data_IF_432905176951
#
_entry.id   IF_432905176951
#
_cell.length_a   1.000
_cell.length_b   1.000
_cell.length_c   1.000
_cell.angle_alpha   90.00
_cell.angle_beta   90.00
_cell.angle_gamma   90.00
#
_symmetry.space_group_name_H-M   'P 1'
#
loop_
_entity.id
_entity.type
_entity.pdbx_description
1 polymer ?
#
# COMPACT_ATOMS: atom_id res chain seq x y z
N UNK A 1 17.14 -14.83 5.21
CA UNK A 1 17.97 -13.57 4.73
C UNK A 1 16.85 -12.36 5.11
N UNK A 2 17.19 -11.35 5.08
CA UNK A 2 16.07 -9.84 4.78
C UNK A 2 15.34 -10.07 3.97
N UNK A 3 15.81 -10.58 2.58
CA UNK A 3 14.89 -10.50 1.44
C UNK A 3 13.91 -11.52 1.11
N UNK A 4 14.41 -12.59 2.09
CA UNK A 4 12.90 -13.88 2.51
C UNK A 4 12.22 -13.42 3.33
N UNK A 5 12.50 -12.91 4.76
CA UNK A 5 11.83 -12.12 5.37
C UNK A 5 10.31 -11.17 4.87
N UNK A 6 11.33 -10.52 3.58
CA UNK A 6 10.25 -9.52 3.36
C UNK A 6 9.78 -9.80 2.12
N UNK A 7 10.09 -11.04 1.22
CA UNK A 7 9.48 -11.92 0.34
C UNK A 7 7.97 -12.53 0.76
N UNK A 8 8.32 -13.06 2.18
CA UNK A 8 7.11 -13.21 2.65
C UNK A 8 6.09 -12.46 3.64
N UNK A 9 6.65 -11.04 4.03
CA UNK A 9 5.45 -10.03 3.89
C UNK A 9 5.02 -9.78 2.95
N UNK A 10 5.75 -9.53 1.97
CA UNK A 10 4.96 -9.32 0.04
C UNK A 10 3.59 -10.48 -0.45
N UNK A 11 4.20 -11.37 0.17
CA UNK A 11 2.94 -12.95 -0.42
C UNK A 11 1.99 -12.59 0.52
N UNK A 12 1.91 -11.77 1.41
CA UNK A 12 0.45 -11.64 2.32
C UNK A 12 -0.15 -10.70 2.18
N UNK A 13 0.29 -9.85 0.86
CA UNK A 13 -0.25 -8.70 -0.10
C UNK A 13 -1.15 -9.69 -1.24
N UNK A 14 -0.63 -10.70 -1.65
CA UNK A 14 -1.22 -11.10 -2.56
C UNK A 14 -2.80 -11.44 -2.55
N UNK A 15 -3.62 -11.26 -3.66
CA UNK A 15 -5.56 -11.39 -3.55
C UNK A 15 -5.99 -10.35 -3.35
N UNK A 16 -7.55 -10.60 -3.31
CA UNK A 16 -8.73 -9.48 -3.72
C UNK A 16 -8.67 -8.52 -1.77
N UNK A 17 -8.94 -7.69 -1.92
CA UNK A 17 -9.05 -6.79 -0.91
C UNK A 17 -10.36 -5.82 -1.34
N UNK A 18 -11.09 -5.46 -0.21
CA UNK A 18 -11.64 -4.13 -0.41
C UNK A 18 -12.19 -3.74 0.88
N UNK A 19 -12.83 -2.63 1.03
CA UNK A 19 -12.99 -2.04 2.35
C UNK A 19 -12.89 -0.46 2.21
N UNK A 20 -13.95 -0.07 3.61
CA UNK A 20 -13.55 1.59 3.52
C UNK A 20 -12.36 2.27 3.74
N UNK A 21 -12.12 3.81 3.16
CA UNK A 21 -11.13 4.77 3.26
C UNK A 21 -11.50 5.69 3.63
N UNK A 22 -11.17 6.74 4.47
CA UNK A 22 -11.67 7.83 4.64
C UNK A 22 -10.34 9.33 4.37
N UNK A 23 -10.42 10.21 4.04
CA UNK A 23 -9.65 11.50 4.18
C UNK A 23 -9.82 11.89 5.96
N UNK A 24 -8.29 11.79 6.51
CA UNK A 24 -8.43 12.46 7.99
C UNK A 24 -8.26 13.79 8.41
N UNK A 25 -7.85 14.45 7.01
CA UNK A 25 -7.25 16.03 7.14
C UNK A 25 -7.34 16.42 6.19
N UNK A 26 -6.98 18.09 5.80
CA UNK A 26 -7.10 18.83 5.03
C UNK A 26 -8.57 18.92 4.58
N UNK A 27 -8.13 19.47 3.39
CA UNK A 27 -10.06 20.42 2.91
C UNK A 27 -11.19 19.59 2.15
N UNK A 28 -10.23 17.92 2.12
CA UNK A 28 -11.32 16.96 1.93
C UNK A 28 -11.40 16.10 3.21
N UNK A 29 -11.43 16.55 4.83
CA UNK A 29 -11.70 15.89 5.61
C UNK A 29 -12.95 15.08 5.29
N UNK A 30 -13.09 13.99 5.83
CA UNK A 30 -14.41 13.14 6.30
C UNK A 30 -14.89 12.49 4.96
N UNK A 31 -14.46 13.13 3.64
CA UNK A 31 -14.92 12.12 2.88
C UNK A 31 -14.48 10.68 2.58
N UNK A 32 -15.55 9.87 2.62
CA UNK A 32 -15.39 8.18 2.84
C UNK A 32 -15.39 7.85 1.46
N UNK A 33 -14.40 6.94 1.07
CA UNK A 33 -14.46 5.80 -0.21
C UNK A 33 -14.42 4.45 -0.03
N UNK A 34 -14.31 3.80 -1.21
CA UNK A 34 -14.52 1.87 -0.99
C UNK A 34 -13.94 1.40 -1.72
N UNK A 35 -12.47 0.99 -1.58
CA UNK A 35 -11.56 0.32 -2.50
C UNK A 35 -11.64 -0.77 -2.52
N UNK A 36 -11.06 -1.31 -3.88
CA UNK A 36 -11.50 -2.94 -4.70
C UNK A 36 -10.04 -2.97 -5.10
N UNK A 37 -9.10 -3.86 -4.27
CA UNK A 37 -7.57 -3.83 -4.94
C UNK A 37 -6.94 -4.82 -4.99
N UNK A 38 -6.30 -5.58 -5.69
CA UNK A 38 -5.65 -7.10 -6.10
C UNK A 38 -4.10 -6.85 -5.57
N UNK A 39 -4.24 -7.37 -4.66
CA UNK A 39 -2.82 -7.32 -4.54
C UNK A 39 -1.56 -9.01 -5.63
N UNK A 40 -0.78 -8.12 -6.21
CA UNK A 40 0.10 -9.27 -6.29
C UNK A 40 1.19 -9.02 -6.39
N UNK A 41 2.57 -10.37 -6.60
CA UNK A 41 3.72 -9.83 -6.24
C UNK A 41 4.58 -10.36 -7.83
N UNK A 42 6.08 -9.51 -7.85
CA UNK A 42 6.57 -9.84 -9.23
C UNK A 42 7.00 -11.64 -9.15
N UNK A 43 7.96 -12.54 -10.17
CA UNK A 43 8.53 -13.81 -9.86
C UNK A 43 9.66 -13.33 -9.49
N UNK A 44 10.33 -12.14 -10.44
CA UNK A 44 11.82 -11.95 -10.42
C UNK A 44 12.46 -11.26 -9.52
N UNK A 45 11.71 -10.52 -8.69
CA UNK A 45 12.32 -9.97 -7.50
C UNK A 45 11.36 -9.16 -6.13
N UNK A 46 11.82 -8.61 -4.90
CA UNK A 46 10.68 -8.69 -4.15
C UNK A 46 10.21 -7.70 -3.96
N UNK A 47 8.61 -7.37 -3.65
CA UNK A 47 8.05 -6.30 -3.67
C UNK A 47 6.86 -6.88 -4.16
N UNK A 48 5.58 -5.94 -4.63
CA UNK A 48 4.39 -6.19 -4.59
C UNK A 48 3.90 -5.01 -5.71
N UNK A 49 2.70 -5.60 -6.13
CA UNK A 49 1.43 -4.56 -6.70
C UNK A 49 0.37 -4.33 -5.76
N UNK A 50 -0.06 -3.12 -5.69
CA UNK A 50 -1.72 -3.08 -5.26
C UNK A 50 -2.39 -2.09 -6.51
N UNK A 51 -3.52 -3.13 -7.46
CA UNK A 51 -4.25 -2.03 -8.60
C UNK A 51 -5.42 -2.42 -8.19
N UNK A 52 -6.44 -1.01 -8.39
CA UNK A 52 -7.54 -1.33 -8.64
C UNK A 52 -8.37 -0.13 -8.24
N UNK A 53 -9.96 0.01 -7.55
CA UNK A 53 -10.15 1.79 -7.76
C UNK A 53 -10.72 1.71 -6.15
N UNK A 54 -10.97 3.11 -6.35
CA UNK A 54 -11.75 3.39 -5.12
C UNK A 54 -13.00 4.46 -5.57
N UNK A 55 -13.90 4.34 -4.41
CA UNK A 55 -15.11 4.67 -5.35
C UNK A 55 -15.60 5.84 -3.91
N UNK A 56 -15.87 6.80 -4.56
CA UNK A 56 -16.40 8.23 -3.77
C UNK A 56 -18.22 8.29 -4.41
N UNK A 57 -18.69 8.33 -3.73
CA UNK A 57 -20.49 8.67 -4.35
C UNK A 57 -20.53 7.75 -5.15
N UNK A 58 -20.63 8.16 -6.45
CA UNK A 58 -21.19 7.40 -7.48
C UNK A 58 -19.53 7.66 -8.50
N UNK A 59 -18.88 8.68 -8.21
CA UNK A 59 -17.46 8.58 -8.77
C UNK A 59 -16.28 7.47 -8.46
N UNK A 60 -16.01 6.67 -9.66
CA UNK A 60 -14.86 5.75 -9.54
C UNK A 60 -13.26 6.30 -9.70
N UNK A 61 -12.36 6.36 -8.81
CA UNK A 61 -10.74 6.56 -9.33
C UNK A 61 -9.86 5.37 -8.97
N UNK A 62 -9.03 5.03 -10.50
CA UNK A 62 -7.99 4.05 -10.42
C UNK A 62 -7.09 4.06 -9.21
N UNK A 63 -6.65 3.00 -8.28
CA UNK A 63 -5.58 3.60 -8.00
C UNK A 63 -4.75 2.46 -7.92
N UNK A 64 -3.21 2.28 -8.05
CA UNK A 64 -2.26 1.71 -7.85
C UNK A 64 -0.79 1.88 -7.42
N UNK A 65 -0.37 0.65 -6.51
CA UNK A 65 0.72 1.00 -6.08
C UNK A 65 1.86 -0.18 -6.05
N UNK A 66 2.95 0.04 -7.14
CA UNK A 66 4.02 -0.93 -7.67
C UNK A 66 5.39 -0.58 -6.98
N UNK A 67 5.55 -1.88 -5.99
CA UNK A 67 6.99 -1.41 -5.45
C UNK A 67 7.77 -2.48 -5.08
N UNK A 68 9.44 -2.24 -5.90
CA UNK A 68 10.10 -3.44 -6.35
C UNK A 68 11.23 -3.27 -5.51
N UNK A 69 12.39 -4.03 -4.98
CA UNK A 69 13.64 -3.95 -4.33
C UNK A 69 14.60 -3.50 -5.22
N UNK A 70 15.24 -2.78 -4.67
CA UNK A 70 16.33 -2.17 -5.86
C UNK A 70 17.43 -1.93 -4.65
N UNK A 71 18.73 -2.64 -4.88
CA UNK A 71 19.75 -2.90 -3.76
C UNK A 71 19.20 -3.05 -2.48
N UNK A 72 19.70 -2.12 -1.64
CA UNK A 72 19.22 -2.21 -0.35
C UNK A 72 17.88 -1.87 0.10
N UNK A 73 16.95 -1.14 -1.02
CA UNK A 73 15.98 -0.21 -0.33
C UNK A 73 14.96 -0.82 -1.68
N UNK A 74 13.66 0.22 -1.73
CA UNK A 74 12.37 -0.08 -2.40
C UNK A 74 12.48 1.36 -3.20
N UNK A 75 11.88 0.93 -4.62
CA UNK A 75 10.94 1.60 -5.48
C UNK A 75 10.00 1.84 -6.31
N UNK A 76 9.40 2.37 -6.66
CA UNK A 76 8.43 2.22 -7.43
C UNK A 76 7.79 3.07 -7.44
N UNK A 77 6.29 3.14 -7.46
CA UNK A 77 4.87 4.08 -8.34
C UNK A 77 3.90 4.02 -7.51
N UNK A 78 3.23 5.17 -7.27
CA UNK A 78 1.75 5.17 -6.55
C UNK A 78 1.05 6.03 -7.65
N UNK A 79 -0.10 5.70 -7.93
CA UNK A 79 -1.12 6.73 -8.98
C UNK A 79 -0.26 7.07 -9.83
N UNK A 80 0.27 6.26 -10.75
CA UNK A 80 1.49 6.77 -11.94
C UNK A 80 2.21 7.58 -11.50
N UNK A 81 3.09 7.13 -10.53
CA UNK A 81 4.06 8.12 -10.33
C UNK A 81 4.43 9.42 -9.98
N UNK A 82 5.35 10.49 -10.32
CA UNK A 82 5.36 11.65 -9.79
C UNK A 82 5.11 12.41 -11.40
N UNK A 83 5.79 11.54 -12.37
CA UNK A 83 5.54 11.83 -14.04
C UNK A 83 3.77 11.99 -14.29
N UNK A 84 3.33 11.45 -13.46
CA UNK A 84 1.62 11.21 -13.65
C UNK A 84 0.92 12.19 -12.56
N UNK A 85 0.10 11.64 -11.87
CA UNK A 85 -0.41 12.38 -11.14
C UNK A 85 -0.38 11.41 -9.23
N UNK A 86 0.57 10.85 -9.55
CA UNK A 86 0.94 10.42 -7.82
C UNK A 86 2.20 10.94 -7.32
N UNK A 87 2.71 9.22 -7.03
CA UNK A 87 4.12 9.68 -6.12
C UNK A 87 5.01 8.73 -6.55
N UNK A 88 6.16 9.18 -6.22
CA UNK A 88 7.21 7.91 -6.48
C UNK A 88 7.66 7.68 -5.24
N UNK A 89 7.74 6.22 -5.37
CA UNK A 89 8.32 5.54 -3.70
C UNK A 89 9.87 5.13 -3.78
N UNK A 90 10.81 6.31 -2.97
CA UNK A 90 12.01 6.21 -3.27
C UNK A 90 13.02 5.65 -1.71
N UNK A 91 11.67 5.02 -1.04
CA UNK A 91 12.54 4.08 0.32
C UNK A 91 11.64 3.39 0.58
N UNK A 92 11.48 2.49 1.15
CA UNK A 92 10.91 1.09 2.34
C UNK A 92 11.90 0.75 3.45
N UNK A 93 11.26 0.15 4.60
CA UNK A 93 11.45 -0.72 5.50
C UNK A 93 10.25 -1.80 5.63
N UNK A 94 10.78 -3.42 5.72
CA UNK A 94 9.74 -4.52 6.24
C UNK A 94 9.85 -4.53 7.49
N UNK A 95 9.04 -4.49 8.35
CA UNK A 95 9.13 -5.45 9.65
C UNK A 95 8.10 -5.76 10.37
N UNK A 96 8.07 -7.14 10.18
CA UNK A 96 7.19 -7.59 10.84
C UNK A 96 6.12 -7.91 9.88
N UNK A 97 5.25 -7.59 10.43
CA UNK A 97 3.64 -7.66 9.59
C UNK A 97 3.42 -6.40 9.12
N UNK A 98 4.35 -5.35 8.81
CA UNK A 98 4.17 -3.77 8.67
C UNK A 98 5.20 -3.65 7.59
N UNK A 99 5.04 -2.96 6.56
CA UNK A 99 6.03 -1.97 6.05
C UNK A 99 5.39 -0.44 5.67
N UNK A 100 6.55 0.27 6.16
CA UNK A 100 6.94 1.72 5.39
C UNK A 100 7.67 2.21 4.65
N UNK A 101 7.01 3.09 3.09
CA UNK A 101 7.65 3.35 2.05
C UNK A 101 7.22 5.28 2.49
N UNK A 102 8.89 5.56 1.60
CA UNK A 102 8.77 6.90 1.57
C UNK A 102 7.89 7.34 0.10
N UNK A 103 7.33 8.17 -0.03
CA UNK A 103 6.75 8.71 -0.69
C UNK A 103 7.34 10.12 -1.24
N UNK A 104 7.90 10.36 -2.58
CA UNK A 104 8.46 11.55 -3.06
C UNK A 104 7.61 12.27 -3.99
N UNK A 105 7.06 13.27 -4.24
CA UNK A 105 6.87 14.02 -5.67
C UNK A 105 7.56 15.46 -5.32
N UNK A 106 8.53 15.89 -5.97
CA UNK A 106 8.85 17.57 -6.01
C UNK A 106 9.35 18.18 -4.39
N UNK A 107 7.82 18.60 -3.99
CA UNK A 107 7.62 19.22 -2.96
C UNK A 107 6.72 18.91 -1.88
N UNK A 108 6.16 17.51 -2.45
CA UNK A 108 5.18 16.38 -1.35
C UNK A 108 6.21 15.25 -0.87
N UNK A 109 6.82 15.72 0.32
CA UNK A 109 7.28 13.98 0.79
C UNK A 109 5.92 13.83 1.53
N UNK A 110 5.93 12.13 1.72
CA UNK A 110 4.87 11.68 2.51
C UNK A 110 5.33 9.79 2.80
N UNK A 111 5.26 9.27 3.68
CA UNK A 111 4.97 7.48 3.97
C UNK A 111 3.58 7.05 3.63
N UNK A 112 4.05 5.61 2.79
CA UNK A 112 3.01 5.01 3.18
C UNK A 112 2.93 3.69 4.30
N UNK A 113 2.21 3.62 5.07
CA UNK A 113 2.16 2.92 6.28
C UNK A 113 1.38 1.65 5.77
N UNK A 114 1.81 0.37 5.19
CA UNK A 114 0.64 -1.14 5.07
C UNK A 114 0.66 -1.60 6.50
N UNK A 115 -0.23 -2.44 7.31
CA UNK A 115 0.08 -3.28 8.16
C UNK A 115 -0.77 -4.21 7.81
N UNK A 116 -0.46 -5.82 7.98
CA UNK A 116 -1.33 -7.14 7.80
C UNK A 116 -1.50 -7.35 8.94
N UNK A 117 -3.05 -6.94 9.75
CA UNK A 117 -3.07 -7.23 11.19
C UNK A 117 -2.93 -8.91 11.36
N UNK A 118 -4.26 -9.44 10.69
CA UNK A 118 -4.30 -11.06 10.77
C UNK A 118 -4.25 -11.09 9.04
N UNK A 119 -4.26 -12.51 8.35
CA UNK A 119 -4.67 -13.11 7.43
C UNK A 119 -5.63 -12.22 5.97
N UNK A 120 -6.35 -12.01 6.89
CA UNK A 120 -7.88 -10.98 6.17
C UNK A 120 -7.56 -9.70 6.64
N UNK A 121 -6.75 -9.12 6.98
CA UNK A 121 -7.14 -7.68 7.31
C UNK A 121 -6.33 -7.02 7.16
N UNK A 122 -5.98 -5.88 6.09
CA UNK A 122 -4.94 -5.13 6.70
C UNK A 122 -5.23 -3.25 6.57
N UNK A 123 -4.84 -2.51 7.21
CA UNK A 123 -4.10 -0.69 7.37
C UNK A 123 -3.48 -0.38 6.48
N UNK A 124 -3.71 0.62 5.94
CA UNK A 124 -3.45 1.41 4.98
C UNK A 124 -3.57 3.01 5.40
N UNK A 125 -2.36 3.30 5.53
CA UNK A 125 -2.19 5.00 6.16
C UNK A 125 -1.23 5.50 5.69
N UNK A 126 -1.94 6.62 4.96
CA UNK A 126 -0.99 7.66 3.95
C UNK A 126 -0.82 9.24 4.89
N UNK A 127 0.29 9.27 4.71
CA UNK A 127 0.60 10.94 5.76
C UNK A 127 1.69 11.20 4.52
N UNK A 128 1.12 12.63 5.05
CA UNK A 128 2.34 13.86 4.14
C UNK A 128 3.39 14.61 5.59
N UNK A 129 4.39 14.79 4.86
CA UNK A 129 5.10 15.61 5.56
C UNK A 129 4.88 17.22 5.61
N UNK A 130 3.90 18.20 6.55
CA UNK A 130 3.77 19.31 6.85
C UNK A 130 5.03 19.65 8.30
N UNK A 131 5.69 20.65 7.52
CA UNK A 131 6.99 21.20 8.00
C UNK A 131 7.73 19.93 8.95
N UNK A 132 8.02 19.76 9.80
CA UNK A 132 8.89 18.56 10.61
C UNK A 132 7.55 17.19 11.08
N UNK A 133 6.70 17.54 10.50
CA UNK A 133 5.99 16.22 10.89
C UNK A 133 4.79 15.51 10.19
N UNK A 134 4.58 14.03 10.43
CA UNK A 134 3.78 13.15 9.37
C UNK A 134 2.57 13.55 10.08
N UNK A 135 2.02 14.19 8.86
CA UNK A 135 0.00 14.15 9.31
C UNK A 135 -0.45 13.00 8.50
N UNK A 136 -0.98 12.26 9.31
CA UNK A 136 -1.91 11.10 8.39
C UNK A 136 -2.94 11.71 7.79
N UNK A 137 -3.10 11.66 6.69
CA UNK A 137 -4.29 11.94 5.69
C UNK A 137 -5.45 11.41 5.58
N UNK A 138 -5.04 10.23 5.10
CA UNK A 138 -5.68 8.99 4.40
C UNK A 138 -5.46 8.09 5.20
N UNK A 139 -6.67 7.21 5.58
CA UNK A 139 -6.95 6.28 6.54
C UNK A 139 -7.48 4.94 5.72
N UNK A 140 -7.25 3.32 5.85
CA UNK A 140 -8.31 2.53 5.21
C UNK A 140 -7.98 1.45 5.87
N UNK A 141 -9.18 0.49 6.16
CA UNK A 141 -9.55 -0.37 6.22
C UNK A 141 -9.28 -2.04 5.42
N UNK A 142 -8.98 -2.65 4.88
CA UNK A 142 -9.17 -3.41 3.90
C UNK A 142 -9.71 -4.64 4.59
N UNK A 143 -10.84 -5.50 4.17
CA UNK A 143 -10.52 -7.30 4.05
C UNK A 143 -10.29 -7.85 2.77
N UNK A 144 -9.68 -8.87 3.41
CA UNK A 144 -9.68 -9.69 2.21
C UNK A 144 -10.85 -10.17 1.74
N UNK A 145 -11.26 -10.35 0.69
CA UNK A 145 -12.49 -11.09 0.14
C UNK A 145 -12.66 -12.30 -1.29
N UNK A 146 -11.05 -12.39 -1.24
CA UNK A 146 -10.76 -13.96 -1.76
C UNK A 146 -11.12 -14.98 -1.49
N UNK A 147 -11.93 -16.06 -1.40
CA UNK A 147 -11.72 -17.44 -1.19
C UNK A 147 -10.87 -18.37 -0.81
N UNK A 148 -9.40 -17.62 -1.49
CA UNK A 148 -8.07 -17.90 -1.63
C UNK A 148 -7.45 -18.51 0.10
N UNK A 149 -8.10 -19.96 0.46
CA UNK A 149 -7.80 -20.14 1.34
C UNK A 149 -6.22 -20.16 1.51
N UNK A 150 -6.08 -19.30 2.55
CA UNK A 150 -4.57 -19.44 2.88
C UNK A 150 -4.01 -20.65 4.00
N UNK A 151 -4.77 -21.41 3.21
CA UNK A 151 -4.63 -22.92 3.67
C UNK A 151 -3.63 -24.00 2.89
N UNK A 152 -2.38 -23.46 2.64
CA UNK A 152 -1.29 -24.18 1.63
C UNK A 152 0.25 -23.42 1.67
N UNK A 153 0.18 -22.62 2.42
CA UNK A 153 1.63 -22.62 3.18
C UNK A 153 2.15 -23.51 4.00
N UNK A 154 2.09 -24.96 3.39
CA UNK A 154 2.88 -26.27 4.16
C UNK A 154 4.21 -25.48 4.40
N UNK A 155 4.44 -26.04 5.21
CA UNK A 155 6.07 -26.45 5.68
C UNK A 155 6.51 -27.24 4.60
N UNK A 156 7.68 -27.08 4.33
CA UNK A 156 8.84 -27.62 3.67
C UNK A 156 9.41 -27.08 3.66
#
# INVERSE_FOLDING_TARGET
MAADKDKQFFQTIEGQWSGPGEIVAGKYKGTKFVCNLAGTTPDDTVGMTLDGTCRVGVFSQPMKATVTRVGDGYAGKFNDGADGKGLDVTSGSVNGNKVVFGLNRKQLNGAMLARVSDPNTMNVTVSVRVEKELVPVIGMSLKRVDTIAVGSIAKN
#
